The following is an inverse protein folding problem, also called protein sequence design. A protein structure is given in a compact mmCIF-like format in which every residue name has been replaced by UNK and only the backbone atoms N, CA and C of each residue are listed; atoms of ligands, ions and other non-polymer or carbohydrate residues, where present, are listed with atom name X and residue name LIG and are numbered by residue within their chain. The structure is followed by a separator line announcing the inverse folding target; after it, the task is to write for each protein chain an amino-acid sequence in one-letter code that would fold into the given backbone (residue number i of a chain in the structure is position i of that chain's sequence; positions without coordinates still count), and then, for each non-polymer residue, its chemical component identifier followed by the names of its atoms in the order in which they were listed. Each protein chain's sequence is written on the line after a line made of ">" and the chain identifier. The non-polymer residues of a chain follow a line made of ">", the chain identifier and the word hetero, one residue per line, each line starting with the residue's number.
data_IF_693490107762
#
_entry.id   IF_693490107762
#
_cell.length_a   1.000
_cell.length_b   1.000
_cell.length_c   1.000
_cell.angle_alpha   90.00
_cell.angle_beta   90.00
_cell.angle_gamma   90.00
#
_symmetry.space_group_name_H-M   'P 1'
#
loop_
_entity.id
_entity.type
_entity.pdbx_description
1 polymer ?
#
# COMPACT_ATOMS: atom_id res chain seq x y z
N UNK A 1 17.38 -2.96 -2.31
CA UNK A 1 16.79 -2.02 -3.38
C UNK A 1 18.08 -1.09 -3.67
N UNK A 2 18.81 -0.53 -4.46
CA UNK A 2 19.60 0.81 -4.59
C UNK A 2 18.68 2.07 -4.60
N UNK A 3 19.10 3.00 -4.97
CA UNK A 3 18.46 4.65 -5.24
C UNK A 3 18.04 4.80 -6.25
N UNK A 4 18.65 4.04 -7.69
CA UNK A 4 18.28 3.77 -9.04
C UNK A 4 17.30 2.45 -9.23
N UNK A 5 17.13 1.86 -8.58
CA UNK A 5 15.82 0.65 -8.68
C UNK A 5 15.05 2.03 -7.93
N UNK A 6 14.88 2.06 -6.68
CA UNK A 6 13.96 2.44 -5.71
C UNK A 6 13.04 3.73 -7.24
N UNK A 7 13.63 4.90 -7.96
CA UNK A 7 13.58 5.83 -8.64
C UNK A 7 12.84 4.80 -10.19
N UNK A 8 13.22 3.93 -10.83
CA UNK A 8 12.86 3.24 -11.59
C UNK A 8 11.29 2.79 -11.34
N UNK A 9 11.15 1.92 -10.13
CA UNK A 9 10.26 1.41 -10.00
C UNK A 9 8.56 2.50 -9.20
N UNK A 10 9.43 3.50 -8.59
CA UNK A 10 8.24 4.39 -8.80
C UNK A 10 7.73 5.00 -9.97
N UNK A 11 8.43 5.30 -11.04
CA UNK A 11 7.99 6.17 -12.29
C UNK A 11 6.89 4.83 -13.12
N UNK A 12 7.94 3.46 -12.99
CA UNK A 12 6.90 2.21 -13.63
C UNK A 12 5.18 2.35 -13.18
N UNK A 13 5.55 2.03 -11.51
CA UNK A 13 4.30 2.11 -11.29
C UNK A 13 3.19 3.15 -10.98
N UNK A 14 3.58 4.75 -11.08
CA UNK A 14 3.05 5.81 -11.59
C UNK A 14 2.35 5.11 -13.03
N UNK A 15 3.43 5.20 -14.25
CA UNK A 15 2.71 4.78 -15.64
C UNK A 15 1.88 3.95 -15.37
N UNK A 16 1.96 3.17 -14.99
CA UNK A 16 0.80 1.58 -14.85
C UNK A 16 -0.83 1.97 -14.47
N UNK A 17 0.20 3.13 -13.07
CA UNK A 17 -1.18 3.36 -11.86
C UNK A 17 -2.03 4.99 -13.31
N UNK A 18 -1.64 5.75 -13.87
CA UNK A 18 -2.14 6.78 -14.81
C UNK A 18 -2.92 5.78 -15.68
N UNK A 19 -2.64 4.43 -16.15
CA UNK A 19 -2.81 3.93 -17.48
C UNK A 19 -4.83 3.63 -16.73
N UNK A 20 -4.69 3.62 -15.41
CA UNK A 20 -5.88 2.91 -14.99
C UNK A 20 -7.07 3.62 -15.19
N UNK A 21 -7.18 5.10 -15.67
CA UNK A 21 -7.91 6.44 -15.58
C UNK A 21 -9.29 6.15 -14.62
N UNK A 22 -8.62 6.41 -13.27
CA UNK A 22 -9.37 6.12 -12.23
C UNK A 22 -10.31 7.41 -12.38
N UNK A 23 -11.71 7.26 -11.54
CA UNK A 23 -12.60 8.09 -11.75
C UNK A 23 -12.96 7.84 -10.65
N UNK A 24 -14.36 8.95 -10.25
CA UNK A 24 -14.81 9.29 -9.00
C UNK A 24 -16.39 7.92 -8.37
N UNK A 25 -14.87 7.03 -7.39
CA UNK A 25 -16.36 6.05 -6.82
C UNK A 25 -15.41 5.17 -7.24
N UNK A 26 -14.37 5.01 -7.95
CA UNK A 26 -13.09 3.81 -8.13
C UNK A 26 -12.56 4.09 -7.17
N UNK A 27 -12.38 2.37 -6.64
CA UNK A 27 -11.36 2.29 -5.39
C UNK A 27 -10.30 1.26 -6.35
N UNK A 28 -9.07 1.51 -5.82
CA UNK A 28 -7.95 1.09 -5.57
C UNK A 28 -7.43 0.75 -4.91
N UNK A 29 -7.83 -0.66 -4.90
CA UNK A 29 -6.78 -1.30 -4.02
C UNK A 29 -5.58 -1.74 -3.94
N UNK A 30 -4.03 -1.27 -3.15
CA UNK A 30 -2.93 -2.04 -2.92
C UNK A 30 -3.05 -2.83 -2.16
N UNK A 31 -2.66 -4.27 -2.47
CA UNK A 31 -2.11 -5.46 -1.66
C UNK A 31 -0.24 -5.52 -1.57
N UNK A 32 -0.08 -5.28 -0.34
CA UNK A 32 1.82 -5.37 -0.17
C UNK A 32 2.39 -6.66 -0.56
N UNK A 33 3.37 -7.34 -1.13
CA UNK A 33 3.95 -7.83 -1.14
C UNK A 33 4.87 -7.78 -0.12
N UNK A 34 5.16 -8.84 0.72
CA UNK A 34 5.43 -8.36 2.55
C UNK A 34 6.88 -9.23 2.23
N UNK A 35 7.22 -9.72 1.50
CA UNK A 35 8.73 -10.14 1.03
C UNK A 35 9.63 -8.92 1.06
N UNK A 36 8.99 -7.93 0.07
CA UNK A 36 9.77 -6.88 -0.14
C UNK A 36 9.44 -5.69 0.28
N UNK A 37 8.30 -4.90 1.06
CA UNK A 37 7.67 -4.14 1.38
C UNK A 37 6.38 -4.50 2.50
N UNK A 38 7.03 -4.11 3.65
CA UNK A 38 5.85 -3.70 5.21
C UNK A 38 4.94 -2.90 4.75
N UNK A 39 3.95 -3.45 5.58
CA UNK A 39 2.48 -2.81 5.85
C UNK A 39 3.02 -0.99 5.97
N UNK A 40 3.77 -0.59 7.13
CA UNK A 40 4.06 0.63 7.24
C UNK A 40 4.39 1.48 6.12
N UNK A 41 5.15 0.96 5.27
CA UNK A 41 6.29 1.47 4.27
C UNK A 41 4.80 1.56 3.22
N UNK A 42 3.92 0.42 3.25
CA UNK A 42 2.46 0.56 2.32
C UNK A 42 1.67 1.70 2.82
N UNK A 43 1.68 2.33 3.98
CA UNK A 43 0.66 3.04 4.57
C UNK A 43 1.53 4.56 4.17
N UNK A 44 2.83 5.01 3.89
CA UNK A 44 3.00 6.06 3.81
C UNK A 44 2.92 6.22 2.39
N UNK A 45 3.52 4.86 1.94
CA UNK A 45 3.28 5.36 0.13
C UNK A 45 1.63 5.80 -0.33
N UNK A 46 0.54 4.93 0.35
CA UNK A 46 -0.56 5.60 0.11
C UNK A 46 -0.50 6.97 0.30
N UNK A 47 -0.49 7.45 1.75
CA UNK A 47 -0.43 8.97 2.34
C UNK A 47 0.43 9.67 1.16
N UNK A 48 1.02 9.27 0.64
CA UNK A 48 1.53 10.24 -1.03
C UNK A 48 0.75 10.40 -1.73
N UNK A 49 0.97 9.07 -2.32
CA UNK A 49 -0.36 9.03 -3.45
C UNK A 49 -2.00 9.94 -3.33
N UNK A 50 -2.53 10.01 -2.22
CA UNK A 50 -3.39 10.47 -1.80
C UNK A 50 -2.84 11.96 -1.63
N UNK A 51 -1.89 12.53 -0.99
CA UNK A 51 -1.45 13.84 -0.65
C UNK A 51 -1.20 14.55 -2.03
N UNK A 52 -1.06 13.46 -3.31
CA UNK A 52 -0.27 14.27 -4.41
C UNK A 52 -1.85 14.25 -5.86
N UNK A 53 -2.94 13.92 -5.09
CA UNK A 53 -4.20 13.58 -5.73
C UNK A 53 -3.80 12.39 -6.97
N UNK A 54 -3.28 11.84 -7.08
CA UNK A 54 -2.59 10.92 -7.95
C UNK A 54 -3.29 9.91 -9.17
N UNK A 55 -4.65 9.75 -8.22
CA UNK A 55 -5.55 9.04 -8.72
C UNK A 55 -6.96 9.81 -8.47
N UNK A 56 -6.65 10.78 -8.47
CA UNK A 56 -8.05 12.55 -8.27
C UNK A 56 -8.94 11.95 -7.27
N UNK A 57 -10.21 11.59 -8.08
CA UNK A 57 -11.42 11.04 -6.74
C UNK A 57 -11.13 9.75 -6.47
N UNK A 58 -10.77 9.33 -6.86
CA UNK A 58 -10.49 7.59 -6.70
C UNK A 58 -10.58 7.58 -5.12
N UNK A 59 -11.42 6.23 -4.77
CA UNK A 59 -11.32 5.49 -3.07
C UNK A 59 -9.69 5.15 -3.63
N UNK A 60 -8.78 5.06 -2.07
CA UNK A 60 -7.77 3.73 -2.05
C UNK A 60 -7.60 3.06 -1.01
N UNK A 61 -7.83 1.37 -1.11
CA UNK A 61 -7.62 0.97 -0.03
C UNK A 61 -6.52 -0.35 0.22
N UNK A 62 -6.24 -0.18 1.49
CA UNK A 62 -5.44 -1.62 1.50
C UNK A 62 -5.75 -2.43 1.95
N UNK A 63 -5.38 -3.68 1.09
CA UNK A 63 -5.78 -4.57 1.51
C UNK A 63 -4.36 -5.50 2.29
N UNK A 64 -4.77 -6.10 3.33
CA UNK A 64 -3.61 -7.13 4.16
C UNK A 64 -3.71 -7.92 2.94
N UNK A 65 -2.32 -8.51 2.98
CA UNK A 65 -1.57 -9.48 2.18
C UNK A 65 -2.42 -11.05 2.93
N UNK A 66 -1.96 -12.11 1.68
CA UNK A 66 -2.50 -13.65 2.55
C UNK A 66 -1.70 -13.98 3.82
N UNK A 67 -2.11 -13.94 5.02
CA UNK A 67 -1.36 -14.14 5.92
C UNK A 67 -0.68 -15.48 6.07
N UNK A 68 -0.85 -16.75 4.83
CA UNK A 68 -0.44 -17.68 5.10
C UNK A 68 0.22 -17.51 3.86
N UNK A 69 1.08 -16.31 3.29
CA UNK A 69 2.41 -16.05 2.71
C UNK A 69 3.21 -15.97 4.28
N UNK A 70 2.96 -15.51 5.18
CA UNK A 70 3.74 -15.55 6.41
C UNK A 70 3.84 -16.79 7.10
N UNK A 71 5.47 -17.07 6.60
CA UNK A 71 5.62 -18.81 7.06
C UNK A 71 5.83 -18.98 8.67
N UNK A 72 5.65 -18.25 9.71
CA UNK A 72 5.95 -18.30 11.04
C UNK A 72 4.61 -17.34 11.40
N UNK A 73 4.05 -17.79 12.79
CA UNK A 73 3.19 -17.31 13.42
C UNK A 73 2.62 -16.09 14.12
N UNK A 74 4.60 -15.56 14.58
CA UNK A 74 5.06 -14.55 15.38
C UNK A 74 5.00 -13.72 14.30
N UNK A 75 5.40 -13.50 12.91
CA UNK A 75 5.41 -12.73 12.01
C UNK A 75 3.74 -12.28 10.92
N UNK A 76 2.79 -13.33 11.77
CA UNK A 76 1.47 -13.39 11.61
C UNK A 76 1.20 -12.17 12.57
N UNK A 77 1.35 -12.85 13.92
CA UNK A 77 1.12 -11.71 14.85
C UNK A 77 1.53 -10.30 14.43
N UNK A 78 2.47 -10.31 14.58
CA UNK A 78 2.97 -8.77 14.15
C UNK A 78 2.82 -7.98 13.27
N UNK A 79 2.15 -8.60 12.01
CA UNK A 79 1.51 -7.67 11.03
C UNK A 79 0.09 -7.34 11.45
N UNK A 80 -0.85 -8.40 11.89
CA UNK A 80 -2.05 -8.25 12.53
C UNK A 80 -1.98 -7.30 13.44
N UNK A 81 -1.20 -6.53 13.99
CA UNK A 81 -0.76 -5.82 15.78
C UNK A 81 -0.50 -4.54 15.03
N UNK A 82 0.19 -4.65 13.41
CA UNK A 82 0.44 -3.39 12.97
C UNK A 82 -0.64 -3.32 12.18
N UNK A 83 -1.41 -3.88 11.60
CA UNK A 83 -2.51 -3.57 11.10
C UNK A 83 -3.79 -3.18 11.96
N UNK A 84 -4.15 -3.56 13.10
CA UNK A 84 -5.00 -2.93 14.47
C UNK A 84 -4.76 -1.30 14.53
N UNK A 85 -3.11 -1.43 15.24
CA UNK A 85 -2.82 -0.33 15.83
C UNK A 85 -3.27 1.26 14.09
N UNK A 86 -2.78 0.72 13.15
CA UNK A 86 -3.09 1.87 12.01
C UNK A 86 -4.73 1.74 12.20
N UNK A 87 -5.79 1.10 12.05
CA UNK A 87 -7.23 1.10 12.11
C UNK A 87 -7.20 1.89 13.74
N UNK A 88 -6.79 1.81 14.65
CA UNK A 88 -6.92 2.30 15.80
C UNK A 88 -6.88 3.75 15.81
N UNK A 89 -6.05 4.13 14.81
CA UNK A 89 -5.21 5.30 14.84
C UNK A 89 -6.58 6.15 13.43
N UNK A 90 -6.93 5.50 13.13
CA UNK A 90 -8.10 6.29 11.92
C UNK A 90 -9.80 6.50 12.53
N UNK A 91 -9.57 5.86 14.00
CA UNK A 91 -10.83 5.97 14.80
C UNK A 91 -11.11 6.61 15.62
N UNK A 92 -9.96 7.82 15.98
CA UNK A 92 -9.84 8.90 16.36
C UNK A 92 -9.75 10.34 15.39
#
# INVERSE_FOLDING_TARGET
>A
MNKRQKKKLFKQTLIKVRKLYPQKGDVICFQPDLDWIDIETMCQFMKVYSNNDVFGESKLALVPADIKQLKYKKDAQIYINKLQRIVDQMGE
#
